data_IF_158116965184
#
_entry.id   IF_158116965184
#
_cell.length_a   1.000
_cell.length_b   1.000
_cell.length_c   1.000
_cell.angle_alpha   90.00
_cell.angle_beta   90.00
_cell.angle_gamma   90.00
#
_symmetry.space_group_name_H-M   'P 1'
#
loop_
_entity.id
_entity.type
_entity.pdbx_description
1 polymer ?
#
# COMPACT_ATOMS: atom_id res chain seq x y z
N UNK A 1 -15.24 -10.70 -15.99
CA UNK A 1 -14.07 -9.99 -15.61
C UNK A 1 -13.23 -11.49 -14.58
N UNK A 2 -12.00 -11.21 -14.84
CA UNK A 2 -10.78 -12.06 -13.96
C UNK A 2 -11.14 -11.99 -12.82
N UNK A 3 -11.00 -12.65 -11.79
CA UNK A 3 -10.21 -12.82 -10.76
C UNK A 3 -9.34 -13.14 -9.89
N UNK A 4 -8.45 -13.37 -9.39
CA UNK A 4 -7.25 -13.08 -8.37
C UNK A 4 -7.10 -15.41 -8.05
N UNK A 5 -6.06 -15.96 -8.99
CA UNK A 5 -6.19 -16.89 -8.86
C UNK A 5 -4.64 -16.81 -7.27
N UNK A 6 -5.06 -17.03 -6.45
CA UNK A 6 -3.93 -16.91 -4.77
C UNK A 6 -3.33 -18.21 -4.99
N UNK A 7 -3.48 -19.27 -5.88
CA UNK A 7 -2.79 -20.59 -5.15
C UNK A 7 -1.19 -20.68 -6.07
N UNK A 8 -0.68 -19.77 -5.99
CA UNK A 8 0.62 -19.35 -6.28
C UNK A 8 1.77 -19.26 -5.03
N UNK A 9 0.67 -18.48 -3.81
CA UNK A 9 0.28 -18.00 -2.29
C UNK A 9 0.44 -19.65 -1.51
N UNK A 10 -1.11 -19.77 -1.08
CA UNK A 10 -1.75 -21.36 -0.95
C UNK A 10 -2.40 -21.89 -1.81
N UNK A 11 -3.11 -22.76 -1.33
CA UNK A 11 -3.78 -23.60 -2.27
C UNK A 11 -5.73 -22.84 -1.86
N UNK A 12 -5.65 -22.84 -0.08
CA UNK A 12 -6.74 -22.81 0.51
C UNK A 12 -6.00 -22.22 1.93
N UNK A 13 -7.00 -21.90 2.88
CA UNK A 13 -6.62 -21.11 4.20
C UNK A 13 -6.05 -22.16 5.17
N UNK A 14 -6.92 -23.61 4.91
CA UNK A 14 -6.83 -24.63 5.79
C UNK A 14 -5.43 -25.67 5.01
N UNK A 15 -4.57 -25.24 4.25
CA UNK A 15 -3.78 -25.63 3.17
C UNK A 15 -2.81 -26.22 4.39
N UNK A 16 -1.79 -27.05 3.58
CA UNK A 16 -0.89 -28.12 4.87
C UNK A 16 0.32 -26.89 4.90
N UNK A 17 0.69 -26.53 3.47
CA UNK A 17 1.94 -25.82 3.69
C UNK A 17 1.96 -24.07 4.28
N UNK A 18 0.18 -23.81 4.38
CA UNK A 18 0.34 -22.50 5.00
C UNK A 18 0.96 -22.79 6.77
N UNK A 19 -0.14 -24.18 6.78
CA UNK A 19 0.07 -24.42 8.66
C UNK A 19 1.54 -25.03 9.32
N UNK A 20 2.10 -25.05 7.70
CA UNK A 20 3.62 -25.42 8.10
C UNK A 20 4.80 -24.22 7.75
N UNK A 21 4.45 -22.76 7.08
CA UNK A 21 4.71 -22.41 7.18
C UNK A 21 4.61 -21.18 8.44
N UNK A 22 2.99 -21.10 8.74
CA UNK A 22 3.17 -20.60 10.31
C UNK A 22 3.81 -21.38 11.52
N UNK A 23 3.78 -22.96 11.68
CA UNK A 23 5.22 -23.70 12.54
C UNK A 23 6.29 -23.27 12.36
N UNK A 24 6.94 -23.21 10.95
CA UNK A 24 8.14 -22.83 10.84
C UNK A 24 8.69 -21.13 11.26
N UNK A 25 7.94 -20.48 11.00
CA UNK A 25 8.02 -18.68 11.51
C UNK A 25 7.62 -18.60 12.52
N UNK A 26 7.36 -19.33 13.55
CA UNK A 26 7.20 -18.80 15.06
C UNK A 26 8.78 -19.40 15.36
N UNK A 27 8.76 -20.92 15.12
CA UNK A 27 10.21 -21.17 15.38
C UNK A 27 11.54 -20.86 15.10
N UNK A 28 11.18 -20.23 13.44
CA UNK A 28 12.47 -19.77 13.21
C UNK A 28 12.81 -18.55 13.91
N UNK A 29 11.75 -17.42 14.01
CA UNK A 29 12.14 -16.27 14.85
C UNK A 29 12.37 -16.66 16.05
N UNK A 30 12.24 -17.33 17.19
CA UNK A 30 12.92 -17.78 18.19
C UNK A 30 14.24 -18.26 18.32
N UNK A 31 14.40 -19.39 17.34
CA UNK A 31 16.16 -19.49 16.68
C UNK A 31 16.92 -18.79 16.53
N UNK A 32 16.42 -17.49 15.51
CA UNK A 32 16.98 -16.23 14.91
C UNK A 32 17.41 -15.47 16.05
N UNK A 33 16.43 -15.09 17.10
CA UNK A 33 16.67 -14.00 18.57
C UNK A 33 17.93 -14.84 19.07
N UNK A 34 17.65 -16.30 19.83
CA UNK A 34 18.74 -16.45 20.13
C UNK A 34 19.68 -17.00 19.71
N UNK A 35 20.56 -17.27 17.90
CA UNK A 35 21.04 -17.40 17.23
C UNK A 35 22.18 -15.77 17.59
N UNK A 36 21.42 -14.99 17.25
CA UNK A 36 22.03 -13.33 16.65
C UNK A 36 21.61 -12.19 17.84
N UNK A 37 20.94 -12.16 18.63
CA UNK A 37 20.31 -11.11 19.42
C UNK A 37 21.78 -10.65 20.37
N UNK A 38 21.91 -9.42 20.68
CA UNK A 38 23.07 -9.08 21.07
C UNK A 38 24.75 -9.09 20.46
N UNK A 39 24.27 -10.08 19.36
CA UNK A 39 25.91 -10.64 18.50
C UNK A 39 26.18 -10.06 17.21
N UNK A 40 25.19 -9.14 16.98
CA UNK A 40 25.53 -8.49 15.47
C UNK A 40 26.94 -7.82 15.41
N UNK A 41 27.27 -7.37 16.02
CA UNK A 41 28.77 -6.46 16.18
C UNK A 41 30.13 -7.15 16.24
N UNK A 42 30.14 -8.38 16.59
CA UNK A 42 30.91 -8.90 16.67
C UNK A 42 31.17 -10.86 15.42
N UNK A 43 30.08 -10.24 14.28
CA UNK A 43 30.19 -11.50 13.84
C UNK A 43 31.16 -11.03 12.76
N UNK A 44 31.58 -12.06 11.62
CA UNK A 44 32.54 -11.99 10.45
C UNK A 44 31.99 -11.57 9.52
N UNK A 45 31.99 -11.02 8.38
CA UNK A 45 31.58 -10.41 7.02
C UNK A 45 30.74 -11.95 6.65
N UNK A 46 31.00 -13.51 6.52
CA UNK A 46 30.32 -13.91 6.31
C UNK A 46 29.16 -14.87 7.66
N UNK A 47 29.13 -14.64 8.47
CA UNK A 47 28.46 -14.99 9.60
C UNK A 47 27.19 -14.25 9.06
N UNK A 48 27.75 -12.32 9.07
CA UNK A 48 26.67 -11.52 9.17
C UNK A 48 26.09 -11.48 7.57
N UNK A 49 26.38 -12.39 6.58
CA UNK A 49 25.41 -12.48 5.09
C UNK A 49 25.06 -13.59 5.53
N UNK A 50 25.20 -14.51 6.35
CA UNK A 50 24.14 -15.23 6.60
C UNK A 50 22.89 -15.13 7.34
N UNK A 51 23.01 -14.40 8.13
CA UNK A 51 22.22 -13.78 9.38
C UNK A 51 21.55 -12.94 8.80
N UNK A 52 21.98 -12.56 7.60
CA UNK A 52 20.99 -11.23 6.38
C UNK A 52 19.93 -12.18 5.82
N UNK A 53 20.51 -13.27 5.12
CA UNK A 53 19.96 -14.14 3.90
C UNK A 53 18.95 -14.68 5.12
N UNK A 54 18.91 -15.47 6.27
CA UNK A 54 18.48 -16.02 7.26
C UNK A 54 16.99 -14.65 7.66
N UNK A 55 17.39 -13.57 7.78
CA UNK A 55 16.15 -12.62 7.96
C UNK A 55 15.37 -12.67 7.31
N UNK A 56 16.26 -12.53 5.72
CA UNK A 56 15.35 -12.06 4.25
C UNK A 56 14.20 -13.42 4.30
N UNK A 57 14.83 -14.59 3.98
CA UNK A 57 13.78 -15.76 4.28
C UNK A 57 12.53 -15.72 5.57
N UNK A 58 12.79 -15.14 6.74
CA UNK A 58 11.85 -14.82 7.31
C UNK A 58 11.13 -14.11 6.94
N UNK A 59 11.91 -12.70 6.32
CA UNK A 59 10.43 -11.84 5.92
C UNK A 59 10.03 -12.41 4.52
N UNK A 60 10.61 -13.41 3.22
CA UNK A 60 9.72 -13.69 2.27
C UNK A 60 8.45 -14.47 2.89
N UNK A 61 8.47 -15.56 3.91
CA UNK A 61 7.71 -16.67 4.54
C UNK A 61 6.17 -15.31 5.02
N UNK A 62 6.76 -14.51 6.00
CA UNK A 62 5.74 -13.80 6.67
C UNK A 62 5.40 -12.86 5.47
N UNK A 63 5.47 -12.39 4.52
CA UNK A 63 5.61 -11.82 3.63
C UNK A 63 4.53 -12.53 2.73
N UNK A 64 4.75 -13.42 2.56
CA UNK A 64 4.06 -14.80 1.40
C UNK A 64 2.66 -15.36 2.74
N UNK A 65 2.35 -15.17 4.32
CA UNK A 65 1.91 -15.26 4.59
C UNK A 65 0.28 -14.25 4.72
N UNK A 66 0.81 -12.67 4.99
CA UNK A 66 0.38 -11.93 5.27
C UNK A 66 -0.41 -10.78 3.92
N UNK A 67 0.29 -11.37 2.67
CA UNK A 67 -0.28 -10.69 0.75
C UNK A 67 -0.87 -11.90 0.79
N UNK A 68 -1.27 -13.00 0.85
CA UNK A 68 -2.58 -14.24 1.01
C UNK A 68 -3.80 -14.03 1.76
N UNK A 69 -3.63 -13.54 2.86
CA UNK A 69 -4.33 -13.25 3.82
C UNK A 69 -5.42 -12.01 3.06
N UNK A 70 -3.85 -10.91 3.22
CA UNK A 70 -4.76 -9.88 2.68
C UNK A 70 -5.36 -9.40 1.44
N UNK A 71 -4.89 -10.35 0.26
CA UNK A 71 -5.74 -10.34 -0.78
C UNK A 71 -7.04 -11.21 -0.78
N UNK A 72 -6.90 -12.15 -0.07
CA UNK A 72 -8.47 -12.69 0.37
C UNK A 72 -9.34 -11.67 0.97
N UNK A 73 -8.90 -10.81 1.61
CA UNK A 73 -9.65 -9.92 2.19
C UNK A 73 -10.31 -9.14 1.44
N UNK A 74 -9.09 -8.42 0.46
CA UNK A 74 -9.47 -7.47 -0.21
C UNK A 74 -10.72 -8.35 -1.64
N UNK A 75 -10.62 -9.31 -1.70
CA UNK A 75 -11.59 -9.45 -2.68
C UNK A 75 -13.25 -9.47 -2.28
N UNK A 76 -13.42 -9.09 -0.79
CA UNK A 76 -14.52 -8.70 -0.24
C UNK A 76 -14.47 -8.58 1.50
N UNK A 77 -14.22 -7.41 1.41
CA UNK A 77 -14.01 -6.40 2.75
C UNK A 77 -15.17 -6.49 3.84
N UNK A 78 -16.23 -6.94 3.49
CA UNK A 78 -17.83 -7.10 4.46
C UNK A 78 -17.74 -8.69 4.86
N UNK A 79 -16.49 -9.08 4.23
CA UNK A 79 -16.94 -11.03 4.43
C UNK A 79 -16.40 -11.30 5.86
N UNK A 80 -17.02 -11.29 6.93
CA UNK A 80 -16.51 -11.51 8.15
C UNK A 80 -15.87 -13.20 8.24
N UNK A 81 -15.51 -13.80 7.84
CA UNK A 81 -14.33 -14.98 7.77
C UNK A 81 -13.26 -14.66 7.12
N UNK A 82 -13.33 -13.62 6.38
CA UNK A 82 -12.10 -13.44 5.43
C UNK A 82 -11.22 -12.09 6.23
N UNK A 83 -12.46 -11.40 7.00
CA UNK A 83 -11.43 -10.19 7.92
C UNK A 83 -11.40 -10.80 9.38
N UNK A 84 -11.57 -11.85 9.76
CA UNK A 84 -10.96 -12.46 11.15
C UNK A 84 -9.81 -13.72 10.75
N UNK A 85 -9.81 -14.29 9.35
CA UNK A 85 -8.73 -15.00 8.62
C UNK A 85 -7.42 -13.76 8.57
N UNK A 86 -7.60 -12.63 7.96
CA UNK A 86 -6.53 -11.65 8.19
C UNK A 86 -6.02 -11.26 9.33
N UNK A 87 -7.13 -11.06 10.31
CA UNK A 87 -6.68 -10.53 11.88
C UNK A 87 -6.07 -11.55 12.13
N UNK A 88 -6.62 -12.52 12.10
CA UNK A 88 -6.06 -14.26 13.10
C UNK A 88 -4.21 -14.31 12.26
N UNK A 89 -4.14 -13.50 11.05
CA UNK A 89 -2.65 -14.10 10.39
C UNK A 89 -1.74 -12.68 10.61
N UNK A 90 -2.68 -11.84 10.92
CA UNK A 90 -2.17 -10.34 11.28
C UNK A 90 -0.76 -10.54 13.06
N UNK A 91 -1.85 -10.83 13.30
CA UNK A 91 -1.69 -11.02 15.19
C UNK A 91 -0.65 -12.15 15.13
N UNK A 92 -0.95 -13.20 14.61
CA UNK A 92 0.43 -14.21 14.69
C UNK A 92 1.62 -14.18 14.23
N UNK A 93 1.49 -13.32 12.96
CA UNK A 93 2.74 -12.45 12.18
C UNK A 93 3.57 -11.78 13.67
N UNK A 94 2.59 -10.78 13.64
CA UNK A 94 3.31 -9.97 14.67
C UNK A 94 3.67 -10.35 16.01
N UNK A 95 3.50 -11.39 17.07
CA UNK A 95 3.87 -11.69 18.32
C UNK A 95 4.79 -13.00 17.69
N UNK A 96 5.04 -13.23 16.09
CA UNK A 96 6.31 -14.09 16.05
C UNK A 96 7.76 -13.32 16.02
N UNK A 97 7.44 -12.14 14.96
CA UNK A 97 8.36 -10.64 14.49
C UNK A 97 8.86 -10.14 15.62
N UNK A 98 7.95 -10.21 16.57
CA UNK A 98 8.45 -8.91 17.82
C UNK A 98 9.35 -9.25 18.37
N UNK A 99 10.24 -10.88 17.90
CA UNK A 99 11.43 -10.98 19.02
C UNK A 99 12.29 -10.55 17.95
N UNK A 100 12.37 -10.15 16.92
CA UNK A 100 13.30 -10.02 15.84
C UNK A 100 13.80 -8.23 15.24
N UNK A 101 12.81 -7.40 16.38
CA UNK A 101 12.99 -6.36 16.28
C UNK A 101 14.34 -6.03 16.84
N UNK A 102 15.40 -6.62 17.40
CA UNK A 102 16.29 -6.08 18.06
C UNK A 102 17.37 -6.08 16.74
N UNK A 103 17.02 -6.82 15.57
CA UNK A 103 17.83 -6.68 14.37
C UNK A 103 18.15 -5.17 14.10
N UNK A 104 17.10 -4.60 13.42
CA UNK A 104 17.15 -3.10 13.04
C UNK A 104 17.89 -2.29 14.66
N UNK A 105 17.50 -2.49 15.57
CA UNK A 105 18.08 -1.73 16.63
C UNK A 105 19.20 -1.96 16.84
N UNK A 106 19.92 -3.63 16.76
CA UNK A 106 21.54 -3.92 17.06
C UNK A 106 22.33 -2.80 15.48
N UNK A 107 21.57 -3.30 14.39
CA UNK A 107 22.03 -2.71 13.11
C UNK A 107 22.08 -1.17 13.22
N UNK A 108 21.38 -0.14 13.70
CA UNK A 108 21.23 1.20 13.78
C UNK A 108 22.68 1.27 14.91
N UNK A 109 23.02 0.35 16.00
CA UNK A 109 23.92 0.79 16.91
C UNK A 109 25.39 0.88 16.90
N UNK A 110 25.36 -0.22 15.49
CA UNK A 110 26.75 -0.46 14.88
C UNK A 110 27.53 0.81 14.61
N UNK A 111 28.75 0.75 14.56
CA UNK A 111 29.24 1.94 14.18
C UNK A 111 29.60 2.02 12.33
N UNK A 112 29.56 3.09 11.75
CA UNK A 112 29.91 3.20 10.70
C UNK A 112 31.09 2.46 9.56
N UNK A 113 31.94 2.94 10.42
CA UNK A 113 33.46 2.08 10.18
C UNK A 113 33.35 0.89 9.85
N UNK A 114 32.23 0.28 11.25
CA UNK A 114 32.17 -1.53 10.89
C UNK A 114 31.40 -2.29 9.91
N UNK A 115 30.51 -1.43 9.55
CA UNK A 115 30.00 -1.71 8.48
C UNK A 115 30.50 -1.92 7.09
N UNK A 116 31.51 -0.64 7.24
CA UNK A 116 32.19 -0.50 6.12
C UNK A 116 33.11 -1.24 5.58
N UNK A 117 33.81 -1.80 6.49
CA UNK A 117 34.63 -3.04 7.09
C UNK A 117 34.00 -4.26 6.66
N UNK A 118 32.78 -4.61 7.15
CA UNK A 118 32.49 -6.10 6.73
C UNK A 118 32.15 -6.24 5.53
N UNK A 119 31.56 -4.77 4.48
CA UNK A 119 31.20 -4.67 2.83
C UNK A 119 32.58 -4.74 2.30
N UNK A 120 33.74 -4.44 2.54
CA UNK A 120 34.50 -4.45 2.03
C UNK A 120 35.15 -6.10 2.18
N UNK A 121 35.12 -6.83 3.07
CA UNK A 121 35.20 -8.03 3.30
C UNK A 121 34.47 -9.54 2.49
N UNK A 122 33.31 -8.76 2.05
CA UNK A 122 31.96 -9.69 1.67
C UNK A 122 31.54 -9.14 0.36
N UNK A 123 31.94 -8.85 -0.60
CA UNK A 123 30.69 -8.28 -2.27
C UNK A 123 29.49 -8.16 -1.88
N UNK A 124 28.85 -9.65 -1.49
CA UNK A 124 27.76 -9.79 -1.64
C UNK A 124 26.95 -9.46 -0.74
N UNK A 125 27.50 -8.95 0.51
CA UNK A 125 26.86 -8.14 1.69
C UNK A 125 27.45 -6.92 1.54
N UNK A 126 27.91 -6.50 0.47
CA UNK A 126 28.13 -5.29 0.25
C UNK A 126 26.75 -5.00 -1.04
N UNK A 127 25.78 -5.43 -1.43
CA UNK A 127 25.29 -5.41 -1.80
C UNK A 127 23.80 -4.69 -1.33
N UNK A 128 23.92 -5.42 -0.13
CA UNK A 128 22.63 -4.85 1.23
C UNK A 128 22.73 -3.29 1.46
N UNK A 129 23.73 -2.83 1.19
CA UNK A 129 24.34 -1.53 1.84
C UNK A 129 23.24 -0.72 1.63
N UNK A 130 22.32 -0.44 0.52
CA UNK A 130 21.53 0.41 0.28
C UNK A 130 20.22 0.13 1.45
N UNK A 131 20.19 -1.17 1.28
CA UNK A 131 18.92 -1.68 2.60
C UNK A 131 19.18 -1.11 4.00
N UNK A 132 20.52 -1.41 4.54
CA UNK A 132 20.97 -1.06 5.38
C UNK A 132 21.41 0.19 5.96
N UNK A 133 21.39 1.05 4.88
CA UNK A 133 21.24 2.73 4.63
C UNK A 133 19.96 3.49 4.86
N UNK A 134 19.11 2.60 4.25
CA UNK A 134 17.37 3.12 4.65
C UNK A 134 17.23 3.21 5.89
N UNK A 135 17.23 1.64 6.75
CA UNK A 135 17.10 1.35 7.88
C UNK A 135 18.17 2.11 9.00
N UNK A 136 19.07 2.55 8.54
CA UNK A 136 20.09 3.96 9.65
C UNK A 136 19.60 4.90 9.60
N UNK A 137 19.00 5.42 8.73
CA UNK A 137 18.34 6.60 8.51
C UNK A 137 17.33 7.11 8.94
N UNK A 138 16.49 6.00 9.67
CA UNK A 138 15.71 5.71 11.48
C UNK A 138 16.49 6.11 12.43
N UNK A 139 18.07 6.27 12.48
CA UNK A 139 18.94 6.34 13.65
C UNK A 139 18.45 7.11 14.54
N UNK A 140 18.63 8.40 13.95
CA UNK A 140 18.47 9.46 15.22
C UNK A 140 16.89 9.49 15.64
N UNK A 141 15.88 8.63 15.22
CA UNK A 141 14.47 8.74 15.51
C UNK A 141 14.50 7.73 16.65
N UNK A 142 15.09 6.52 16.67
CA UNK A 142 14.87 5.36 17.00
C UNK A 142 14.24 5.81 18.74
N UNK A 143 13.52 5.08 19.65
CA UNK A 143 13.11 5.08 20.80
C UNK A 143 14.03 3.93 21.28
N UNK A 144 13.84 3.87 22.73
CA UNK A 144 14.72 3.03 23.86
C UNK A 144 14.39 1.30 23.04
N UNK A 145 14.81 0.46 23.59
CA UNK A 145 14.26 -1.33 22.30
C UNK A 145 13.26 -1.45 22.94
N UNK A 146 13.07 -0.96 24.17
CA UNK A 146 11.21 -1.63 25.25
C UNK A 146 9.96 -0.66 24.43
N UNK A 147 10.42 0.53 24.27
CA UNK A 147 9.41 1.24 23.39
C UNK A 147 8.86 1.16 21.79
N UNK A 148 10.26 0.48 21.16
CA UNK A 148 10.56 0.15 20.03
C UNK A 148 9.23 -0.85 19.96
N UNK A 149 9.54 -2.20 21.21
CA UNK A 149 9.00 -3.26 20.64
C UNK A 149 7.69 -2.98 21.27
N UNK A 150 7.03 -2.20 22.36
CA UNK A 150 5.80 -1.64 22.80
C UNK A 150 5.06 -0.91 21.73
N UNK A 151 5.77 -0.27 21.00
CA UNK A 151 5.47 0.67 19.35
C UNK A 151 4.48 -0.46 18.34
N UNK A 152 5.85 -2.27 18.40
CA UNK A 152 5.33 -2.56 17.30
C UNK A 152 4.36 -3.12 17.91
N UNK A 153 3.98 -3.84 18.95
CA UNK A 153 2.86 -4.64 19.06
C UNK A 153 1.86 -4.12 18.95
N UNK A 154 1.85 -2.76 19.40
CA UNK A 154 0.23 -1.42 19.65
C UNK A 154 0.39 -1.42 17.90
N UNK A 155 0.77 -1.72 17.20
CA UNK A 155 0.57 -1.36 15.38
C UNK A 155 -0.75 -1.90 15.15
N UNK A 156 -1.01 -3.25 15.51
CA UNK A 156 -2.09 -3.51 15.33
C UNK A 156 -3.99 -3.00 15.38
N UNK A 157 -3.17 -2.22 16.86
CA UNK A 157 -4.23 -1.47 17.41
C UNK A 157 -4.60 -0.22 16.07
N UNK A 158 -3.61 0.56 15.40
CA UNK A 158 -3.18 1.84 14.86
C UNK A 158 -4.00 1.33 13.88
N UNK A 159 -3.66 -0.24 13.18
CA UNK A 159 -4.33 -0.90 11.91
C UNK A 159 -6.06 -1.19 11.91
N UNK A 160 -6.48 -1.08 13.36
CA UNK A 160 -7.89 -1.23 12.88
C UNK A 160 -8.72 -0.13 12.93
N UNK A 161 -8.27 1.38 13.14
CA UNK A 161 -9.27 2.41 11.96
C UNK A 161 -8.65 2.60 10.65
N UNK A 162 -7.63 2.10 10.57
CA UNK A 162 -8.16 1.56 8.36
C UNK A 162 -8.97 0.75 8.12
N UNK A 163 -9.34 -0.49 8.80
CA UNK A 163 -10.55 -1.31 9.00
C UNK A 163 -11.84 -0.56 8.86
N UNK A 164 -11.53 0.24 10.13
CA UNK A 164 -13.13 0.50 10.38
C UNK A 164 -13.03 1.68 8.85
N UNK A 165 -12.54 2.30 8.53
CA UNK A 165 -12.40 3.09 7.44
C UNK A 165 -13.19 2.21 6.23
N UNK A 166 -12.32 1.09 5.42
CA UNK A 166 -12.65 0.05 4.81
C UNK A 166 -13.82 -0.43 4.83
N UNK A 167 -14.23 -0.92 5.80
CA UNK A 167 -15.73 -1.26 6.33
C UNK A 167 -16.74 0.02 6.02
N UNK A 168 -16.50 1.00 6.51
CA UNK A 168 -17.50 1.89 7.16
C UNK A 168 -17.82 2.13 5.52
N UNK A 169 -16.66 2.76 4.66
CA UNK A 169 -16.89 3.33 2.91
C UNK A 169 -17.36 2.10 2.01
N UNK A 170 -17.40 0.69 2.70
CA UNK A 170 -17.68 -0.12 1.45
C UNK A 170 -19.25 -0.19 1.83
N UNK A 171 -19.91 -0.36 3.02
CA UNK A 171 -20.89 -0.32 3.37
C UNK A 171 -21.41 0.52 3.00
N UNK A 172 -21.30 1.74 2.49
CA UNK A 172 -22.01 2.79 2.19
C UNK A 172 -22.95 2.43 0.72
N UNK A 173 -24.14 2.88 1.29
CA UNK A 173 -25.16 2.80 0.00
C UNK A 173 -25.52 4.69 -0.80
N UNK A 174 -26.02 4.53 -2.32
CA UNK A 174 -25.87 5.68 -2.58
C UNK A 174 -27.62 5.48 -3.29
N UNK A 175 -28.54 6.32 -2.79
CA UNK A 175 -29.67 6.31 -3.64
C UNK A 175 -29.72 7.23 -4.96
N UNK A 176 -29.45 6.61 -6.28
CA UNK A 176 -29.97 7.73 -7.24
C UNK A 176 -31.31 7.15 -8.56
N UNK A 177 -32.13 7.66 -8.19
CA UNK A 177 -33.69 7.73 -8.61
C UNK A 177 -33.97 6.49 -7.29
N UNK A 178 -34.81 5.43 -8.66
CA UNK A 178 -34.99 4.12 -7.68
C UNK A 178 -34.07 3.30 -7.25
N UNK A 179 -32.62 3.45 -8.12
CA UNK A 179 -31.46 1.99 -7.57
C UNK A 179 -30.87 2.66 -6.36
N UNK A 180 -30.27 1.93 -5.95
CA UNK A 180 -28.94 1.89 -4.72
C UNK A 180 -27.99 1.60 -4.98
N UNK A 181 -26.86 2.38 -5.28
CA UNK A 181 -25.84 2.25 -5.85
C UNK A 181 -24.60 1.74 -4.74
N UNK A 182 -23.62 1.23 -5.56
CA UNK A 182 -22.35 1.59 -4.27
C UNK A 182 -21.09 2.56 -4.78
N UNK A 183 -19.97 2.80 -4.03
CA UNK A 183 -19.47 3.84 -3.86
C UNK A 183 -18.79 3.65 -5.07
N UNK A 184 -18.39 2.94 -6.14
CA UNK A 184 -18.14 2.82 -7.21
C UNK A 184 -18.79 2.80 -8.43
N UNK A 185 -19.66 2.41 -8.16
CA UNK A 185 -21.00 2.62 -9.29
C UNK A 185 -21.43 4.17 -9.21
N UNK A 186 -21.37 4.51 -8.21
CA UNK A 186 -21.47 6.30 -7.96
C UNK A 186 -20.82 7.15 -8.51
N UNK A 187 -19.50 6.80 -8.17
CA UNK A 187 -18.53 7.35 -8.59
C UNK A 187 -18.43 7.46 -10.22
N UNK A 188 -18.88 6.73 -11.13
CA UNK A 188 -18.47 6.44 -12.24
C UNK A 188 -19.99 7.36 -13.03
N UNK A 189 -21.04 7.39 -12.21
CA UNK A 189 -21.88 8.76 -12.55
C UNK A 189 -20.82 9.95 -13.63
N UNK A 190 -19.89 10.14 -12.33
CA UNK A 190 -18.98 11.35 -12.65
C UNK A 190 -18.49 11.53 -14.01
N UNK A 191 -18.04 10.66 -14.76
CA UNK A 191 -17.14 10.12 -15.92
C UNK A 191 -18.92 10.04 -17.08
N UNK A 192 -20.59 10.15 -16.58
CA UNK A 192 -21.01 9.99 -17.52
C UNK A 192 -21.52 11.40 -18.67
N UNK A 193 -21.53 11.18 -20.07
CA UNK A 193 -21.91 12.13 -21.04
C UNK A 193 -22.86 12.98 -20.46
N UNK A 194 -24.15 12.34 -19.55
CA UNK A 194 -25.25 13.24 -19.43
C UNK A 194 -24.37 14.10 -17.67
N UNK A 195 -24.86 15.66 -18.10
CA UNK A 195 -24.13 16.54 -17.08
C UNK A 195 -25.34 16.28 -15.75
N UNK A 196 -26.40 15.97 -16.26
CA UNK A 196 -27.48 15.75 -14.95
C UNK A 196 -27.07 14.54 -14.25
N UNK A 197 -26.75 13.38 -14.95
CA UNK A 197 -25.88 12.20 -13.81
C UNK A 197 -24.68 12.36 -13.47
N UNK A 198 -24.03 13.43 -13.90
CA UNK A 198 -23.01 13.32 -12.94
C UNK A 198 -23.25 14.67 -11.78
N UNK A 199 -23.95 15.47 -11.80
CA UNK A 199 -24.59 16.79 -11.37
C UNK A 199 -25.75 15.29 -9.61
N UNK A 200 -26.32 14.50 -10.24
CA UNK A 200 -26.78 13.19 -9.36
C UNK A 200 -26.04 12.93 -8.40
N UNK A 201 -24.96 11.87 -9.24
CA UNK A 201 -23.85 11.40 -8.39
C UNK A 201 -23.39 12.47 -7.34
N UNK A 202 -22.87 13.44 -7.78
CA UNK A 202 -21.94 14.06 -6.86
C UNK A 202 -22.82 14.81 -5.61
N UNK A 203 -23.93 15.16 -6.00
CA UNK A 203 -25.05 15.37 -5.25
C UNK A 203 -25.60 14.12 -3.97
N UNK A 204 -25.52 13.29 -4.37
CA UNK A 204 -25.86 12.17 -3.60
C UNK A 204 -24.28 11.58 -2.67
N UNK A 205 -23.40 11.48 -3.55
CA UNK A 205 -22.04 11.62 -2.75
C UNK A 205 -21.64 12.60 -1.69
N UNK A 206 -22.17 13.57 -1.81
CA UNK A 206 -21.91 14.58 -1.01
C UNK A 206 -23.06 14.24 0.25
N UNK A 207 -24.31 14.07 0.12
CA UNK A 207 -25.56 13.94 1.40
C UNK A 207 -24.93 12.61 2.03
N UNK A 208 -24.24 11.38 1.32
CA UNK A 208 -23.92 10.06 1.84
C UNK A 208 -22.32 10.63 2.96
N UNK A 209 -21.87 11.16 2.14
CA UNK A 209 -20.60 11.27 2.91
C UNK A 209 -20.61 12.41 3.95
N UNK A 210 -21.79 13.54 3.95
CA UNK A 210 -21.91 14.60 5.13
C UNK A 210 -22.60 13.81 6.66
N UNK A 211 -23.36 12.86 5.62
CA UNK A 211 -24.22 11.81 6.73
C UNK A 211 -23.60 11.18 7.53
N UNK A 212 -22.27 10.56 7.05
CA UNK A 212 -21.35 9.67 7.88
C UNK A 212 -20.08 10.45 8.29
N UNK A 213 -19.86 11.78 8.23
CA UNK A 213 -18.83 12.92 8.91
C UNK A 213 -18.54 12.96 10.01
N UNK A 214 -18.80 12.46 10.81
CA UNK A 214 -18.21 12.05 12.35
C UNK A 214 -18.19 11.12 12.64
N UNK A 215 -18.19 10.26 11.73
CA UNK A 215 -17.40 8.54 11.59
C UNK A 215 -15.91 8.66 11.16
N UNK A 216 -16.07 9.44 9.82
CA UNK A 216 -14.64 9.52 9.20
C UNK A 216 -13.93 10.86 9.79
N UNK A 217 -14.55 11.62 10.83
CA UNK A 217 -13.78 12.71 11.21
C UNK A 217 -13.37 12.05 12.51
N UNK A 218 -13.62 11.49 13.06
CA UNK A 218 -13.20 10.67 14.55
C UNK A 218 -11.90 9.63 13.93
N UNK A 219 -11.87 8.82 13.15
CA UNK A 219 -10.93 7.86 12.23
C UNK A 219 -10.18 9.03 12.21
N UNK A 220 -10.25 10.11 11.30
CA UNK A 220 -9.51 10.79 10.84
C UNK A 220 -7.96 11.68 12.05
N UNK A 221 -9.18 12.21 12.71
CA UNK A 221 -8.35 12.76 14.21
C UNK A 221 -7.93 12.07 14.71
N UNK A 222 -8.18 10.54 14.91
CA UNK A 222 -7.43 9.85 15.62
C UNK A 222 -6.18 9.13 15.06
N UNK A 223 -5.91 8.52 14.15
CA UNK A 223 -4.59 8.30 13.22
C UNK A 223 -3.97 9.84 13.49
N UNK A 224 -4.41 10.90 13.20
CA UNK A 224 -3.80 12.11 13.01
C UNK A 224 -2.91 12.51 14.93
N UNK A 225 -3.90 12.10 15.45
CA UNK A 225 -3.20 12.18 17.11
C UNK A 225 -2.26 11.40 17.39
N UNK A 226 -2.33 10.25 16.96
CA UNK A 226 -1.77 8.91 17.42
C UNK A 226 -0.43 9.70 16.51
N UNK A 227 -0.66 9.66 15.54
CA UNK A 227 0.86 10.11 14.49
C UNK A 227 1.24 11.72 15.27
N UNK A 228 1.12 12.09 15.90
CA UNK A 228 1.69 13.62 16.32
C UNK A 228 2.39 13.14 17.75
N UNK A 229 1.86 12.09 18.31
CA UNK A 229 1.97 11.72 19.62
C UNK A 229 3.65 11.18 19.25
N UNK A 230 3.87 9.85 18.36
CA UNK A 230 4.64 9.14 17.73
C UNK A 230 5.89 10.25 17.41
N UNK A 231 5.66 11.32 16.36
CA UNK A 231 6.81 11.93 16.06
C UNK A 231 7.00 12.69 17.07
N UNK A 232 5.98 13.51 18.25
CA UNK A 232 7.00 14.13 19.11
C UNK A 232 7.95 13.34 19.89
N UNK A 233 7.29 12.04 20.25
CA UNK A 233 8.40 11.30 21.02
C UNK A 233 9.89 10.94 20.08
N UNK A 234 9.08 10.81 18.67
CA UNK A 234 10.36 10.42 18.18
C UNK A 234 11.45 11.66 17.80
N UNK A 235 11.34 13.00 18.08
CA UNK A 235 11.72 13.84 17.78
C UNK A 235 11.84 14.33 16.36
N UNK A 236 10.46 14.00 15.56
CA UNK A 236 10.66 14.04 13.56
C UNK A 236 10.58 15.85 13.38
N UNK A 237 11.15 16.18 12.71
CA UNK A 237 11.00 17.33 12.40
C UNK A 237 9.52 18.15 11.95
N UNK A 238 8.98 17.20 10.97
CA UNK A 238 8.03 18.03 10.10
C UNK A 238 6.83 16.71 10.65
N UNK A 239 5.66 17.17 10.31
CA UNK A 239 4.50 15.57 10.52
C UNK A 239 4.44 15.07 9.06
N UNK A 240 5.60 15.56 7.94
CA UNK A 240 5.86 14.70 6.67
C UNK A 240 7.28 14.07 6.62
N UNK A 241 8.05 14.20 7.77
CA UNK A 241 9.34 13.96 7.50
C UNK A 241 9.19 12.27 7.42
N UNK A 242 8.44 11.92 8.12
CA UNK A 242 8.55 10.49 8.67
C UNK A 242 8.34 9.65 6.78
N UNK A 243 7.54 10.42 6.51
CA UNK A 243 6.66 10.19 4.81
C UNK A 243 8.21 10.11 3.89
N UNK A 244 8.89 11.39 3.53
CA UNK A 244 10.21 11.09 3.46
C UNK A 244 11.35 10.36 3.37
N UNK A 245 11.69 10.03 5.01
CA UNK A 245 12.25 9.07 5.11
C UNK A 245 11.69 7.11 4.57
N UNK A 246 10.57 7.38 4.53
CA UNK A 246 9.91 5.74 3.73
C UNK A 246 9.99 6.00 2.54
N UNK A 247 10.26 7.22 1.93
CA UNK A 247 10.20 7.49 0.54
C UNK A 247 11.71 7.34 0.02
N UNK A 248 12.53 7.84 0.95
CA UNK A 248 14.10 8.01 0.26
C UNK A 248 14.05 8.98 -0.36
N UNK A 249 13.49 9.98 -0.27
CA UNK A 249 13.70 11.45 -0.85
C UNK A 249 13.23 12.85 0.21
N UNK A 250 14.68 13.53 -0.26
CA UNK A 250 15.09 14.45 0.42
C UNK A 250 13.68 15.79 0.34
N UNK A 251 13.27 16.49 1.91
CA UNK A 251 12.61 17.20 1.89
C UNK A 251 12.65 18.45 0.99
N UNK A 252 13.23 18.96 0.20
CA UNK A 252 14.08 19.79 -0.62
C UNK A 252 13.71 19.49 -1.84
N UNK A 253 14.09 18.03 -2.38
CA UNK A 253 12.98 17.68 -3.63
C UNK A 253 11.71 17.38 -3.76
N UNK A 254 11.09 17.19 -2.48
CA UNK A 254 9.20 17.44 -2.36
C UNK A 254 9.13 18.57 -2.40
N UNK A 255 9.34 19.71 -1.48
CA UNK A 255 9.08 21.03 -1.32
C UNK A 255 10.03 21.60 -3.00
N UNK A 256 10.90 21.44 -3.63
CA UNK A 256 10.88 21.83 -5.45
C UNK A 256 10.05 21.25 -5.89
N UNK A 257 9.21 20.28 -5.88
CA UNK A 257 8.52 19.65 -6.95
C UNK A 257 7.05 20.43 -6.58
N UNK A 258 6.37 20.53 -5.10
CA UNK A 258 5.68 21.24 -4.81
C UNK A 258 5.14 22.77 -5.68
N UNK A 259 6.55 22.99 -5.42
CA UNK A 259 6.75 24.93 -5.79
C UNK A 259 6.58 24.94 -7.43
N UNK A 260 7.13 23.81 -7.70
CA UNK A 260 7.85 23.55 -9.87
C UNK A 260 5.99 23.68 -9.98
N UNK A 261 5.04 21.99 -9.24
CA UNK A 261 3.49 21.91 -9.27
C UNK A 261 2.74 22.53 -9.31
N UNK A 262 3.17 23.47 -8.34
CA UNK A 262 2.01 25.31 -8.11
C UNK A 262 1.98 26.18 -9.03
N UNK A 263 3.63 26.47 -9.37
CA UNK A 263 4.13 27.64 -10.51
C UNK A 263 3.38 26.98 -11.94
N UNK A 264 2.83 25.99 -12.09
CA UNK A 264 2.36 25.12 -13.21
C UNK A 264 1.04 25.46 -13.57
N UNK A 265 0.30 25.55 -12.14
CA UNK A 265 -1.16 26.02 -12.25
C UNK A 265 -2.05 26.39 -12.98
N UNK A 266 -1.56 28.12 -13.32
CA UNK A 266 -1.85 28.97 -14.18
C UNK A 266 -1.64 28.26 -15.64
N UNK A 267 -0.49 27.70 -16.16
CA UNK A 267 0.03 28.01 -17.34
C UNK A 267 -0.68 26.19 -18.05
N UNK A 268 -1.08 25.29 -17.26
CA UNK A 268 -1.44 24.13 -17.16
C UNK A 268 -2.64 24.03 -16.79
N UNK A 269 -3.02 23.55 -15.76
CA UNK A 269 -4.31 22.69 -14.79
C UNK A 269 -5.84 24.30 -15.23
N UNK A 270 -5.29 25.19 -14.47
CA UNK A 270 -6.44 26.35 -15.19
C UNK A 270 -6.72 26.34 -16.51
N UNK A 271 -5.74 26.88 -16.88
CA UNK A 271 -6.00 26.69 -18.87
C UNK A 271 -6.72 25.35 -19.46
N UNK A 272 -6.22 24.12 -18.82
CA UNK A 272 -7.27 22.92 -19.17
C UNK A 272 -8.38 23.07 -19.07
N UNK A 273 -8.95 23.96 -17.77
CA UNK A 273 -10.30 23.90 -17.30
C UNK A 273 -10.70 24.88 -18.23
N UNK A 274 -10.37 25.76 -18.46
CA UNK A 274 -11.17 26.84 -19.21
C UNK A 274 -11.24 26.52 -20.99
N UNK A 275 -10.24 25.51 -21.22
CA UNK A 275 -10.47 25.22 -22.48
C UNK A 275 -11.74 23.87 -22.51
N UNK A 276 -11.89 22.97 -21.77
CA UNK A 276 -12.42 22.04 -20.89
C UNK A 276 -13.87 22.85 -20.89
N UNK A 277 -14.26 24.19 -20.55
CA UNK A 277 -15.59 24.27 -20.31
C UNK A 277 -15.83 24.69 -21.96
N UNK A 278 -15.27 25.36 -22.68
CA UNK A 278 -15.14 26.44 -23.83
C UNK A 278 -15.82 24.67 -24.70
N UNK A 279 -14.97 23.81 -25.00
CA UNK A 279 -15.20 22.58 -25.42
C UNK A 279 -16.83 22.00 -24.99
N UNK A 280 -17.24 22.10 -23.82
CA UNK A 280 -18.24 21.54 -23.25
C UNK A 280 -19.69 22.52 -23.89
N UNK A 281 -18.95 23.89 -23.91
CA UNK A 281 -20.00 24.36 -24.44
C UNK A 281 -21.04 25.06 -23.16
N UNK A 282 -20.17 25.23 -21.96
CA UNK A 282 -20.73 25.40 -20.52
C UNK A 282 -20.34 26.64 -20.12
N UNK A 283 -21.06 27.38 -19.66
CA UNK A 283 -21.05 28.72 -18.70
C UNK A 283 -19.89 28.70 -17.97
N UNK A 284 -19.90 27.73 -16.93
CA UNK A 284 -18.83 27.31 -15.89
C UNK A 284 -18.38 25.72 -15.37
N UNK A 285 -17.95 25.35 -15.29
CA UNK A 285 -17.59 24.03 -14.63
C UNK A 285 -17.83 23.91 -13.33
N UNK A 286 -18.47 23.14 -13.08
CA UNK A 286 -18.88 22.18 -11.86
C UNK A 286 -17.92 21.57 -11.13
N UNK A 287 -18.34 20.92 -9.95
CA UNK A 287 -16.91 20.08 -9.50
C UNK A 287 -17.29 18.60 -10.41
N UNK A 288 -18.37 18.39 -10.46
CA UNK A 288 -18.67 17.08 -11.60
C UNK A 288 -18.49 17.56 -12.96
N UNK A 289 -18.27 18.33 -13.43
CA UNK A 289 -17.66 18.64 -15.12
C UNK A 289 -16.40 18.34 -14.61
N UNK A 290 -15.58 18.26 -13.83
CA UNK A 290 -13.89 17.90 -14.01
C UNK A 290 -13.71 16.57 -14.66
N UNK A 291 -14.15 15.10 -14.69
CA UNK A 291 -14.29 13.99 -14.91
C UNK A 291 -14.42 13.85 -16.18
N UNK A 292 -15.72 14.67 -16.59
CA UNK A 292 -16.48 14.76 -17.52
C UNK A 292 -15.90 14.20 -18.88
N UNK A 293 -16.02 13.42 -20.08
CA UNK A 293 -15.55 13.01 -20.76
C UNK A 293 -15.92 14.24 -21.95
N UNK A 294 -14.98 14.37 -23.06
CA UNK A 294 -14.96 15.52 -24.27
C UNK A 294 -15.87 15.19 -25.19
N UNK A 295 -16.88 16.30 -25.56
CA UNK A 295 -17.81 15.95 -26.51
C UNK A 295 -17.31 15.13 -28.02
N UNK A 296 -15.62 15.02 -28.35
CA UNK A 296 -15.12 14.53 -29.23
C UNK A 296 -14.74 12.92 -28.85
N UNK A 297 -14.89 12.60 -27.50
CA UNK A 297 -14.87 11.04 -26.91
C UNK A 297 -15.36 9.93 -27.67
N UNK A 298 -15.08 9.02 -27.90
CA UNK A 298 -15.33 7.79 -28.86
C UNK A 298 -16.45 6.65 -27.42
N UNK A 299 -17.49 6.69 -27.49
CA UNK A 299 -18.36 5.52 -26.80
C UNK A 299 -17.69 4.47 -27.21
N UNK A 300 -16.34 4.51 -27.41
CA UNK A 300 -16.04 2.87 -27.55
C UNK A 300 -15.83 1.91 -26.43
N UNK A 301 -17.11 0.53 -26.58
CA UNK A 301 -16.84 -0.36 -25.51
C UNK A 301 -15.33 -1.48 -26.47
N UNK A 302 -14.65 -1.74 -25.24
CA UNK A 302 -13.55 -2.17 -25.53
C UNK A 302 -13.31 -3.48 -24.64
N UNK A 303 -13.17 -4.83 -25.27
CA UNK A 303 -13.31 -6.12 -24.51
C UNK A 303 -12.16 -6.28 -23.81
N UNK A 304 -12.37 -7.04 -22.73
CA UNK A 304 -11.07 -7.04 -21.95
C UNK A 304 -9.96 -7.88 -22.55
N UNK A 305 -10.20 -8.51 -23.58
CA UNK A 305 -9.51 -9.66 -24.53
C UNK A 305 -8.48 -8.67 -25.37
N UNK A 306 -9.39 -7.62 -26.03
CA UNK A 306 -8.92 -6.87 -26.52
C UNK A 306 -8.61 -5.65 -26.21
N UNK A 307 -8.77 -4.90 -24.71
CA UNK A 307 -7.91 -4.25 -23.99
C UNK A 307 -6.22 -5.16 -23.27
N UNK A 308 -6.60 -6.74 -23.09
CA UNK A 308 -5.73 -7.59 -22.75
C UNK A 308 -4.00 -7.38 -23.78
N UNK A 309 -4.66 -6.94 -25.34
CA UNK A 309 -4.15 -7.56 -26.44
C UNK A 309 -3.42 -6.27 -26.68
N UNK A 310 -4.24 -5.06 -26.42
CA UNK A 310 -3.83 -3.58 -27.08
C UNK A 310 -2.27 -3.15 -26.14
N UNK A 311 -2.73 -3.94 -24.45
CA UNK A 311 -1.85 -3.42 -23.30
C UNK A 311 -0.59 -4.18 -23.61
N UNK A 312 -0.38 -5.32 -23.96
CA UNK A 312 0.70 -6.43 -24.41
C UNK A 312 1.31 -5.35 -25.81
N UNK A 313 0.72 -5.21 -26.97
CA UNK A 313 0.94 -5.04 -28.36
C UNK A 313 1.83 -3.17 -27.64
N UNK A 314 1.22 -2.51 -27.20
CA UNK A 314 1.82 -1.30 -26.75
C UNK A 314 3.22 -1.55 -25.75
N UNK A 315 3.22 -2.26 -24.75
CA UNK A 315 4.34 -2.55 -23.93
C UNK A 315 5.66 -3.52 -25.05
N UNK A 316 5.21 -4.60 -25.70
CA UNK A 316 5.96 -4.81 -26.64
C UNK A 316 6.48 -4.08 -27.84
N UNK A 317 5.99 -3.08 -28.27
CA UNK A 317 6.27 -1.82 -29.27
C UNK A 317 6.86 -0.89 -28.58
N UNK A 318 7.43 -1.09 -27.32
CA UNK A 318 8.15 -0.31 -26.38
C UNK A 318 9.42 -1.32 -26.32
N UNK A 319 9.12 -2.64 -25.29
CA UNK A 319 10.09 -3.70 -25.38
C UNK A 319 9.95 -5.19 -25.48
N UNK A 320 10.07 -5.73 -26.06
CA UNK A 320 9.35 -7.29 -25.82
C UNK A 320 9.71 -7.85 -24.14
N UNK A 321 10.70 -7.30 -23.78
CA UNK A 321 10.55 -8.02 -22.41
C UNK A 321 9.74 -7.17 -21.15
N UNK A 322 9.24 -5.98 -21.62
CA UNK A 322 8.01 -5.28 -20.73
C UNK A 322 6.84 -6.30 -21.31
N UNK A 323 6.50 -6.99 -22.65
CA UNK A 323 5.36 -7.39 -22.75
C UNK A 323 5.46 -9.27 -22.19
N UNK A 324 6.54 -9.48 -22.25
CA UNK A 324 6.74 -10.77 -21.37
C UNK A 324 6.59 -10.65 -19.74
N UNK A 325 7.08 -9.58 -19.15
CA UNK A 325 7.03 -9.37 -17.52
C UNK A 325 5.46 -8.99 -17.52
N UNK A 326 4.49 -8.45 -18.39
CA UNK A 326 3.68 -7.98 -18.08
C UNK A 326 2.28 -9.23 -18.62
N UNK A 327 2.70 -10.25 -19.31
CA UNK A 327 1.65 -11.49 -19.87
C UNK A 327 1.78 -12.44 -18.58
N UNK A 328 2.07 -12.90 -17.61
CA UNK A 328 1.70 -13.09 -16.43
C UNK A 328 0.48 -12.64 -15.86
N UNK A 329 0.43 -11.35 -16.18
CA UNK A 329 -0.76 -10.58 -14.77
C UNK A 329 -1.68 -10.73 -15.12
N UNK A 330 -1.87 -11.31 -16.57
CA UNK A 330 -3.30 -12.14 -17.42
C UNK A 330 -3.13 -13.14 -17.70
N UNK A 331 -2.52 -14.41 -17.74
CA UNK A 331 -2.62 -15.44 -17.92
C UNK A 331 -2.56 -16.07 -16.35
N UNK A 332 -2.03 -15.81 -15.32
CA UNK A 332 -2.16 -16.06 -14.23
C UNK A 332 -3.04 -16.00 -13.25
N UNK A 333 -3.88 -15.02 -13.56
CA UNK A 333 -4.93 -14.52 -12.75
C UNK A 333 -4.27 -13.66 -11.43
N UNK A 334 -3.34 -12.80 -12.28
CA UNK A 334 -2.56 -11.87 -10.97
C UNK A 334 -3.22 -10.63 -11.33
N UNK A 335 -4.31 -10.52 -11.72
CA UNK A 335 -5.31 -9.38 -11.83
C UNK A 335 -7.07 -9.36 -11.20
N UNK A 336 -7.66 -9.07 -9.90
CA UNK A 336 -9.19 -8.96 -9.71
C UNK A 336 -9.70 -7.84 -10.58
N UNK A 337 -10.63 -7.48 -11.40
CA UNK A 337 -11.35 -6.82 -11.97
C UNK A 337 -12.62 -6.78 -11.98
N UNK A 338 -13.38 -7.76 -11.11
CA UNK A 338 -14.59 -8.24 -11.01
C UNK A 338 -15.27 -6.68 -10.18
N UNK A 339 -15.95 -6.66 -10.53
CA UNK A 339 -16.93 -5.48 -9.59
C UNK A 339 -17.75 -6.04 -7.94
N UNK A 340 -17.04 -5.72 -6.85
CA UNK A 340 -17.38 -6.36 -5.84
C UNK A 340 -17.51 -5.19 -4.73
N UNK A 341 -18.09 -5.11 -3.35
CA UNK A 341 -17.77 -4.63 -2.58
C UNK A 341 -16.90 -4.63 -1.90
N UNK A 342 -15.83 -3.52 -2.69
CA UNK A 342 -14.64 -3.50 -2.01
C UNK A 342 -14.31 -2.11 -2.06
N UNK A 343 -13.38 -1.40 -1.39
CA UNK A 343 -13.00 0.31 -1.12
C UNK A 343 -12.66 0.49 -2.36
N UNK A 344 -11.43 -0.41 -2.86
CA UNK A 344 -10.52 -0.14 -4.47
C UNK A 344 -10.35 -1.47 -5.21
N UNK A 345 -10.24 -1.27 -6.63
CA UNK A 345 -9.43 -2.00 -7.22
C UNK A 345 -7.87 -2.24 -7.07
N UNK A 346 -7.54 -3.62 -6.58
CA UNK A 346 -6.14 -3.96 -6.63
C UNK A 346 -5.43 -4.33 -7.69
N UNK A 347 -4.46 -3.70 -8.17
CA UNK A 347 -3.16 -4.40 -8.65
C UNK A 347 -2.54 -4.64 -7.84
N UNK A 348 -2.12 -6.52 -7.89
CA UNK A 348 -0.99 -7.08 -7.24
C UNK A 348 0.17 -7.13 -7.87
N UNK A 349 1.30 -6.63 -7.51
CA UNK A 349 2.67 -7.12 -7.80
C UNK A 349 3.04 -8.09 -6.95
N UNK A 350 3.82 -9.85 -7.23
CA UNK A 350 4.00 -10.52 -7.06
C UNK A 350 5.42 -10.39 -5.94
#
# INVERSE_FOLDING_TARGET
>A
WPEWNLKDLYSHTESKELKQDLTWLKKECEIFANDFKGKLVNLSANEFLACVKRKEKISNVSGRLISFAGLRYYQSTTDGERTKFLSDIQEKITIYTSSLIFFNLELNKLPNGHLDLLYSQNEELSRYKPVFDRIRALQPYQLSDELEKFLHELGIVGDAWEKLFDETISGLEFSIGDELLNLESTLNLLTDHDRSKREMGANELSKVFSKNIKIFSRIHNTQAKEKEIIDQWRGMPSPQFGRHLSNHVEPEVVEALRNAVVASYPKLSHRYYELKREWMGLEYLEIWDRNAPLPMESNQTITWTDATKLVLDAYSGFDSRMAELAEPFFSKGWIDAAVKPVSYTHLTLP
#
